data_IF_748219355060
#
_entry.id   IF_748219355060
#
_cell.length_a   1.000
_cell.length_b   1.000
_cell.length_c   1.000
_cell.angle_alpha   90.00
_cell.angle_beta   90.00
_cell.angle_gamma   90.00
#
_symmetry.space_group_name_H-M   'P 1'
#
loop_
_entity.id
_entity.type
_entity.pdbx_description
1 polymer ?
#
# COMPACT_ATOMS: atom_id res chain seq x y z
N UNK A 1 30.76 -19.39 -69.17
CA UNK A 1 31.02 -19.22 -68.07
C UNK A 1 30.62 -18.22 -67.41
N UNK A 2 29.99 -17.57 -66.74
CA UNK A 2 29.92 -15.86 -66.51
C UNK A 2 30.02 -15.93 -65.39
N UNK A 3 31.13 -15.12 -64.36
CA UNK A 3 31.52 -15.61 -62.83
C UNK A 3 30.76 -13.70 -62.68
N UNK A 4 29.78 -14.00 -61.78
CA UNK A 4 28.67 -12.88 -61.20
C UNK A 4 30.21 -12.15 -59.96
N UNK A 5 30.50 -11.14 -60.50
CA UNK A 5 31.25 -10.19 -59.38
C UNK A 5 30.09 -9.79 -58.79
N UNK A 6 30.02 -10.71 -57.39
CA UNK A 6 29.68 -9.69 -56.31
C UNK A 6 30.40 -8.47 -55.75
N UNK A 7 29.37 -7.09 -55.97
CA UNK A 7 29.70 -5.84 -55.72
C UNK A 7 29.46 -5.86 -54.06
N UNK A 8 30.63 -6.11 -53.49
CA UNK A 8 30.68 -6.25 -52.23
C UNK A 8 29.94 -4.58 -51.75
N UNK A 9 28.48 -4.00 -51.42
CA UNK A 9 28.29 -2.82 -51.10
C UNK A 9 29.00 -1.86 -49.96
N UNK A 10 30.07 -1.13 -50.47
CA UNK A 10 30.67 -0.35 -49.35
C UNK A 10 29.79 0.22 -48.54
N UNK A 11 29.13 0.14 -47.07
CA UNK A 11 28.88 1.20 -46.45
C UNK A 11 29.74 2.06 -45.49
N UNK A 12 29.56 3.57 -45.92
CA UNK A 12 30.54 4.70 -45.34
C UNK A 12 30.11 5.11 -43.93
N UNK A 13 31.69 4.59 -43.11
CA UNK A 13 31.60 4.38 -41.53
C UNK A 13 30.47 5.45 -41.07
N UNK A 14 29.93 6.61 -41.71
CA UNK A 14 29.08 7.39 -41.09
C UNK A 14 28.02 6.81 -40.98
N UNK A 15 27.81 6.04 -41.67
CA UNK A 15 26.41 5.11 -41.21
C UNK A 15 26.23 4.28 -40.39
N UNK A 16 27.54 3.65 -39.94
CA UNK A 16 27.80 3.09 -38.64
C UNK A 16 27.47 4.13 -37.64
N UNK A 17 28.33 4.96 -37.36
CA UNK A 17 27.99 5.94 -36.14
C UNK A 17 26.54 6.43 -36.33
N UNK A 18 26.17 6.73 -37.08
CA UNK A 18 24.41 7.04 -36.70
C UNK A 18 23.65 6.17 -36.51
N UNK A 19 24.18 4.74 -36.90
CA UNK A 19 23.39 3.27 -36.05
C UNK A 19 23.44 3.11 -34.91
N UNK A 20 25.06 3.71 -34.39
CA UNK A 20 24.93 3.30 -32.47
C UNK A 20 24.42 4.89 -32.25
N UNK A 21 24.27 6.22 -33.10
CA UNK A 21 23.62 7.07 -31.76
C UNK A 21 22.34 6.79 -32.19
N UNK A 22 21.58 6.05 -32.95
CA UNK A 22 20.38 5.45 -32.74
C UNK A 22 20.13 4.60 -31.99
N UNK A 23 20.93 3.53 -31.74
CA UNK A 23 21.00 2.39 -30.63
C UNK A 23 20.75 3.59 -28.88
N UNK A 24 22.29 4.13 -28.90
CA UNK A 24 22.09 4.53 -27.81
C UNK A 24 20.84 5.54 -27.22
N UNK A 25 20.43 6.70 -28.21
CA UNK A 25 19.14 7.31 -28.38
C UNK A 25 18.20 6.84 -27.55
N UNK A 26 18.10 5.63 -28.32
CA UNK A 26 16.81 4.08 -27.90
C UNK A 26 16.69 3.52 -26.06
N UNK A 27 18.38 3.71 -26.00
CA UNK A 27 18.61 2.73 -24.50
C UNK A 27 18.32 4.60 -23.83
N UNK A 28 18.59 5.30 -23.90
CA UNK A 28 18.09 6.53 -23.06
C UNK A 28 16.77 6.73 -22.90
N UNK A 29 16.38 6.63 -24.00
CA UNK A 29 14.56 6.82 -24.05
C UNK A 29 14.00 5.67 -22.98
N UNK A 30 14.29 4.57 -23.13
CA UNK A 30 14.01 3.34 -22.08
C UNK A 30 14.00 3.83 -21.19
N UNK A 31 15.44 4.02 -20.33
CA UNK A 31 15.99 4.15 -19.19
C UNK A 31 15.07 5.53 -18.80
N UNK A 32 14.99 6.51 -19.23
CA UNK A 32 13.97 7.56 -18.81
C UNK A 32 12.48 6.62 -19.02
N UNK A 33 12.20 6.34 -19.74
CA UNK A 33 10.57 5.96 -19.32
C UNK A 33 10.70 4.97 -17.88
N UNK A 34 11.51 4.35 -17.64
CA UNK A 34 11.45 3.21 -16.78
C UNK A 34 11.48 4.19 -15.22
N UNK A 35 12.86 4.98 -15.48
CA UNK A 35 12.51 5.81 -14.32
C UNK A 35 11.10 6.44 -13.57
N UNK A 36 10.70 7.27 -15.00
CA UNK A 36 9.70 7.98 -14.90
C UNK A 36 8.13 7.19 -14.61
N UNK A 37 8.23 5.51 -14.57
CA UNK A 37 6.93 4.59 -14.57
C UNK A 37 7.62 4.24 -12.92
N UNK A 38 8.88 4.12 -12.66
CA UNK A 38 8.92 4.14 -11.15
C UNK A 38 8.69 4.97 -10.25
N UNK A 39 8.96 6.63 -10.74
CA UNK A 39 8.27 7.41 -9.66
C UNK A 39 7.29 7.78 -9.87
N UNK A 40 6.05 7.53 -10.94
CA UNK A 40 4.43 7.48 -10.84
C UNK A 40 3.72 6.38 -9.98
N UNK A 41 4.58 5.38 -10.11
CA UNK A 41 4.08 4.39 -9.04
C UNK A 41 5.00 4.37 -7.71
N UNK A 42 5.94 5.12 -7.19
CA UNK A 42 6.04 5.46 -5.64
C UNK A 42 5.12 6.32 -5.67
N UNK A 43 5.19 7.71 -6.23
CA UNK A 43 3.85 8.56 -6.10
C UNK A 43 2.59 8.15 -5.74
N UNK A 44 1.75 6.95 -6.38
CA UNK A 44 0.77 6.43 -6.33
C UNK A 44 0.46 5.27 -4.81
N UNK A 45 1.90 5.47 -4.38
CA UNK A 45 1.71 4.86 -3.05
C UNK A 45 2.08 5.35 -1.69
N UNK A 46 2.37 6.66 -2.45
CA UNK A 46 2.27 7.58 -1.03
C UNK A 46 1.31 8.03 -0.11
N UNK A 47 0.53 7.71 -0.52
CA UNK A 47 -1.24 7.94 -0.01
C UNK A 47 -1.40 6.33 0.34
N UNK A 48 -2.30 5.99 1.92
CA UNK A 48 -3.65 4.94 2.05
C UNK A 48 -4.79 5.32 0.30
N UNK A 49 -4.96 3.97 0.29
CA UNK A 49 -6.34 3.89 -0.75
C UNK A 49 -7.16 4.30 0.01
N UNK A 50 -7.27 3.73 1.04
CA UNK A 50 -8.76 3.96 1.66
C UNK A 50 -8.91 5.71 1.64
N UNK A 51 -8.18 6.50 2.30
CA UNK A 51 -8.01 7.87 1.77
C UNK A 51 -8.00 8.52 0.78
N UNK A 52 -7.53 8.29 0.08
CA UNK A 52 -7.58 8.30 -1.82
C UNK A 52 -8.88 8.06 -1.95
N UNK A 53 -9.45 7.18 -1.78
CA UNK A 53 -10.90 6.70 -2.52
C UNK A 53 -11.94 6.70 -1.23
N UNK A 54 -11.64 8.36 -0.28
CA UNK A 54 -12.70 8.29 0.24
C UNK A 54 -13.55 6.74 1.17
N UNK A 55 -12.99 6.11 1.15
CA UNK A 55 -13.50 4.56 1.62
C UNK A 55 -13.60 5.09 3.28
N UNK A 56 -12.48 5.83 3.92
CA UNK A 56 -12.00 6.08 5.54
C UNK A 56 -12.28 7.30 5.64
N UNK A 57 -13.09 8.15 6.08
CA UNK A 57 -12.77 9.56 6.37
C UNK A 57 -11.66 9.86 7.80
N UNK A 58 -11.88 8.95 9.15
CA UNK A 58 -11.24 9.00 10.28
C UNK A 58 -9.92 8.45 9.97
N UNK A 59 -8.88 9.32 10.23
CA UNK A 59 -7.52 9.20 10.32
C UNK A 59 -6.95 9.77 11.54
N UNK A 60 -5.54 8.81 12.04
CA UNK A 60 -4.75 9.43 12.81
C UNK A 60 -3.54 8.94 12.70
N UNK A 61 -2.10 9.60 12.67
CA UNK A 61 -0.93 9.01 12.50
C UNK A 61 -0.25 9.34 13.77
N UNK A 62 -1.21 9.89 15.00
CA UNK A 62 -0.35 10.47 16.56
C UNK A 62 -0.87 9.44 17.58
N UNK A 63 -0.78 8.73 18.07
CA UNK A 63 -0.37 7.75 19.24
C UNK A 63 -1.49 8.58 20.25
N UNK A 64 -0.98 9.95 20.55
CA UNK A 64 -1.66 11.08 21.55
C UNK A 64 -3.35 10.94 21.18
N UNK A 65 -3.25 11.34 19.93
CA UNK A 65 -4.62 10.80 19.24
C UNK A 65 -5.53 9.81 19.52
N UNK A 66 -4.91 8.91 19.11
CA UNK A 66 -5.33 7.24 18.88
C UNK A 66 -6.07 7.34 20.01
N UNK A 67 -5.38 7.46 21.26
CA UNK A 67 -6.14 7.32 22.44
C UNK A 67 -7.43 7.86 22.70
N UNK A 68 -7.96 9.42 21.96
CA UNK A 68 -8.75 10.09 22.54
C UNK A 68 -10.07 9.04 21.27
N UNK A 69 -9.47 8.46 20.32
CA UNK A 69 -10.45 7.97 19.25
C UNK A 69 -10.89 7.26 20.11
N UNK A 70 -10.52 6.18 20.26
CA UNK A 70 -10.47 4.58 21.37
C UNK A 70 -11.69 5.23 22.32
N UNK A 71 -11.19 5.98 23.07
CA UNK A 71 -12.28 6.36 24.17
C UNK A 71 -14.12 7.58 23.66
N UNK A 72 -13.15 7.91 22.54
CA UNK A 72 -14.53 8.74 21.91
C UNK A 72 -15.61 7.69 21.40
N UNK A 73 -14.69 6.25 20.80
CA UNK A 73 -15.64 5.83 20.12
C UNK A 73 -15.65 4.68 20.74
N UNK A 74 -16.46 4.21 21.95
CA UNK A 74 -16.33 3.39 23.06
C UNK A 74 -17.22 2.18 22.34
N UNK A 75 -18.20 2.30 21.90
CA UNK A 75 -19.02 1.47 21.63
C UNK A 75 -18.55 0.37 20.49
N UNK A 76 -18.02 0.67 19.70
CA UNK A 76 -17.43 0.02 18.53
C UNK A 76 -16.84 1.04 17.82
N UNK A 77 -15.22 0.18 17.32
CA UNK A 77 -14.81 0.68 16.87
C UNK A 77 -13.79 -0.24 16.13
N UNK A 78 -13.39 -0.09 14.50
CA UNK A 78 -12.59 -1.14 13.99
C UNK A 78 -11.48 -0.33 13.53
N UNK A 79 -10.20 -0.35 14.08
CA UNK A 79 -8.89 0.23 13.97
C UNK A 79 -7.63 -0.42 13.26
N UNK A 80 -8.05 0.02 11.77
CA UNK A 80 -6.58 -0.74 10.99
C UNK A 80 -5.68 -0.27 11.10
N UNK A 81 -4.55 -0.71 11.43
CA UNK A 81 -3.08 -0.29 11.47
C UNK A 81 -2.26 -0.31 10.48
N UNK A 82 -2.29 0.74 9.38
CA UNK A 82 -1.44 0.53 8.49
C UNK A 82 -0.32 1.87 8.29
N UNK A 83 0.46 1.37 6.99
CA UNK A 83 1.56 2.50 6.37
C UNK A 83 1.51 2.45 5.14
N UNK A 84 2.13 3.51 5.01
CA UNK A 84 2.06 4.07 3.32
C UNK A 84 3.38 3.73 2.82
N UNK A 85 3.93 4.00 1.23
CA UNK A 85 4.75 3.17 0.51
C UNK A 85 5.28 2.23 0.23
N UNK A 86 3.94 1.32 0.21
CA UNK A 86 4.27 0.06 0.25
C UNK A 86 2.82 -0.37 -0.47
N UNK A 87 3.41 -0.85 -2.05
CA UNK A 87 2.51 -1.27 -3.31
C UNK A 87 1.76 -2.60 -2.93
N UNK A 88 2.10 -3.69 -1.68
CA UNK A 88 1.48 -4.48 -1.44
C UNK A 88 0.51 -4.54 -0.69
N UNK A 89 0.51 -3.67 0.14
CA UNK A 89 -0.87 -2.77 1.10
C UNK A 89 -1.93 -2.14 0.31
N UNK A 90 -1.20 -0.89 -0.73
CA UNK A 90 -1.66 -0.41 -1.43
C UNK A 90 -3.09 -1.61 -2.44
N UNK A 91 -2.32 -2.45 -2.96
CA UNK A 91 -2.70 -3.69 -3.59
C UNK A 91 -3.87 -4.18 -2.56
N UNK A 92 -3.71 -4.59 -1.64
CA UNK A 92 -4.67 -5.06 -0.50
C UNK A 92 -5.65 -4.21 -0.29
N UNK A 93 -5.56 -3.24 -0.19
CA UNK A 93 -6.70 -1.58 0.37
C UNK A 93 -7.56 -1.62 -0.78
N UNK A 94 -7.09 -1.77 -2.01
CA UNK A 94 -7.49 -1.49 -3.52
C UNK A 94 -8.76 -2.42 -3.40
N UNK A 95 -9.07 -3.28 -2.81
CA UNK A 95 -9.47 -4.60 -2.83
C UNK A 95 -10.57 -4.78 -1.68
N UNK A 96 -11.01 -3.35 -0.78
CA UNK A 96 -11.68 -3.16 0.37
C UNK A 96 -12.60 -2.83 -0.44
N UNK A 97 -13.46 -1.99 -1.08
CA UNK A 97 -14.32 -1.09 -1.90
C UNK A 97 -15.71 -2.05 -1.39
N UNK A 98 -15.67 -3.25 -1.76
CA UNK A 98 -16.79 -4.27 -1.85
C UNK A 98 -17.35 -4.28 -0.87
N UNK A 99 -16.51 -4.51 0.35
CA UNK A 99 -16.07 -4.72 2.42
C UNK A 99 -16.71 -3.60 2.35
N UNK A 100 -16.40 -2.36 2.50
CA UNK A 100 -17.10 -1.05 2.48
C UNK A 100 -18.45 -0.97 2.31
N UNK A 101 -18.69 -1.21 0.93
CA UNK A 101 -20.04 -1.12 0.37
C UNK A 101 -20.98 -2.51 1.10
N UNK A 102 -20.38 -3.71 1.32
CA UNK A 102 -21.15 -4.94 1.60
C UNK A 102 -21.76 -5.18 3.09
N UNK A 103 -20.73 -4.13 4.03
CA UNK A 103 -20.68 -4.74 5.41
C UNK A 103 -21.32 -2.95 6.17
N UNK A 104 -20.92 -1.97 5.03
CA UNK A 104 -21.37 -0.26 5.65
C UNK A 104 -20.84 -0.22 7.37
N UNK A 105 -19.18 -0.46 6.77
CA UNK A 105 -18.39 0.13 7.93
C UNK A 105 -17.71 1.08 8.07
N UNK A 106 -17.90 1.97 7.14
CA UNK A 106 -17.31 3.36 6.92
C UNK A 106 -17.34 4.52 8.08
N UNK A 107 -18.51 4.36 8.99
CA UNK A 107 -18.42 4.82 10.28
C UNK A 107 -17.49 4.22 11.42
N UNK A 108 -17.55 3.20 11.54
CA UNK A 108 -16.71 2.67 12.72
C UNK A 108 -15.16 1.85 12.09
N UNK A 109 -14.97 2.51 10.99
CA UNK A 109 -13.63 2.33 10.52
C UNK A 109 -12.71 3.37 10.62
N UNK A 110 -11.43 3.21 11.49
CA UNK A 110 -10.25 4.15 11.76
C UNK A 110 -8.78 3.49 10.89
N UNK A 111 -8.59 4.84 10.22
CA UNK A 111 -7.21 4.54 10.02
C UNK A 111 -6.23 4.87 10.88
N UNK A 112 -5.01 4.14 11.67
CA UNK A 112 -4.18 4.09 12.15
C UNK A 112 -2.93 4.28 11.72
N UNK A 113 -2.24 5.25 10.83
CA UNK A 113 -1.39 5.41 9.62
C UNK A 113 0.20 5.59 10.50
N UNK A 114 0.73 4.53 10.40
CA UNK A 114 1.79 4.24 11.68
C UNK A 114 3.62 4.67 10.50
N UNK A 115 3.22 5.32 9.28
CA UNK A 115 4.28 5.46 8.32
C UNK A 115 5.50 6.25 9.04
N UNK A 116 5.68 7.40 10.05
CA UNK A 116 6.40 8.37 10.58
C UNK A 116 6.79 7.80 11.59
N UNK A 117 6.14 6.97 12.45
CA UNK A 117 6.60 6.31 13.67
C UNK A 117 7.47 5.13 12.92
N UNK A 118 7.35 4.61 11.84
CA UNK A 118 8.06 3.87 11.80
C UNK A 118 9.19 3.55 10.77
N UNK A 119 9.25 5.20 10.22
CA UNK A 119 10.31 5.44 9.94
C UNK A 119 11.33 6.34 10.73
N UNK A 120 10.70 6.46 11.83
CA UNK A 120 11.71 7.71 12.85
C UNK A 120 11.67 6.22 14.26
N UNK A 121 11.10 5.26 14.34
CA UNK A 121 11.77 4.19 15.08
C UNK A 121 11.94 2.96 14.81
N UNK A 122 13.41 2.50 14.94
CA UNK A 122 13.46 0.85 14.43
C UNK A 122 12.88 0.09 15.00
N UNK A 123 12.54 0.25 16.19
CA UNK A 123 11.21 -0.70 16.88
C UNK A 123 10.17 -0.59 17.34
N UNK A 124 9.41 0.28 16.27
CA UNK A 124 7.76 0.92 16.12
C UNK A 124 7.19 -0.36 16.27
N UNK A 125 7.59 -1.45 15.87
CA UNK A 125 6.57 -3.10 16.24
C UNK A 125 6.27 -3.43 17.82
N UNK A 126 7.40 -3.36 18.24
CA UNK A 126 7.29 -3.38 19.80
C UNK A 126 6.94 -2.14 20.02
N UNK A 127 6.90 -0.95 19.84
CA UNK A 127 6.68 0.34 20.59
C UNK A 127 4.81 0.28 20.51
N UNK A 128 4.75 0.03 19.36
CA UNK A 128 3.16 0.38 19.10
C UNK A 128 2.08 -1.27 19.28
N UNK A 129 2.67 -2.08 19.48
CA UNK A 129 2.59 -3.41 20.29
C UNK A 129 2.31 -3.70 22.13
N UNK A 130 3.27 -2.51 22.23
CA UNK A 130 3.08 -2.56 24.09
C UNK A 130 1.79 -1.26 24.23
N UNK A 131 2.32 -0.32 23.39
CA UNK A 131 1.32 0.38 23.64
C UNK A 131 -0.79 0.22 23.10
N UNK A 132 -0.67 -0.68 22.81
CA UNK A 132 -1.87 -1.25 22.36
C UNK A 132 -2.04 -2.85 23.06
N UNK A 133 -1.80 -3.02 23.81
CA UNK A 133 -1.25 -4.40 24.73
C UNK A 133 -1.54 -5.61 23.51
N UNK A 134 -1.27 -5.80 22.33
CA UNK A 134 -1.21 -6.58 21.10
C UNK A 134 0.06 -7.20 20.96
N UNK A 135 0.26 -8.69 20.52
CA UNK A 135 1.28 -9.12 20.02
C UNK A 135 1.27 -9.65 18.66
N UNK A 136 1.80 -8.52 17.79
CA UNK A 136 1.42 -8.89 16.40
C UNK A 136 3.17 -8.82 15.62
N UNK A 137 3.24 -9.67 14.97
CA UNK A 137 4.98 -9.77 14.53
C UNK A 137 5.09 -8.54 13.25
N UNK A 138 3.65 -8.21 12.84
CA UNK A 138 4.00 -7.20 11.32
C UNK A 138 2.69 -6.66 11.01
N UNK A 139 2.23 -5.50 9.98
CA UNK A 139 1.54 -4.42 9.87
C UNK A 139 1.31 -4.93 8.21
N UNK A 140 -0.21 -4.76 7.74
CA UNK A 140 -1.32 -3.70 8.40
C UNK A 140 -1.97 -5.02 9.52
N UNK A 141 -2.60 -4.70 10.36
CA UNK A 141 -3.65 -5.60 11.70
C UNK A 141 -4.94 -4.74 11.52
N UNK A 142 -5.94 -5.27 11.84
CA UNK A 142 -7.20 -4.90 12.27
C UNK A 142 -7.59 -4.99 13.40
N UNK A 143 -7.99 -4.24 14.55
CA UNK A 143 -8.38 -4.34 16.16
C UNK A 143 -9.73 -4.01 15.92
N UNK A 144 -10.75 -4.97 16.36
CA UNK A 144 -12.17 -4.39 16.64
C UNK A 144 -12.15 -4.52 18.70
N UNK A 145 -12.35 -2.89 18.68
CA UNK A 145 -12.61 -2.52 20.13
C UNK A 145 -14.45 -2.97 20.20
N UNK A 146 -14.62 -3.02 21.60
CA UNK A 146 -16.54 -3.16 21.98
C UNK A 146 -16.41 -2.40 23.33
N UNK A 147 -16.86 -1.75 23.47
CA UNK A 147 -16.87 -1.26 25.19
C UNK A 147 -15.68 -0.41 25.25
N UNK A 148 -14.83 0.13 24.31
CA UNK A 148 -13.57 0.36 24.87
C UNK A 148 -12.57 -0.32 25.05
N UNK A 149 -13.09 -2.33 25.07
CA UNK A 149 -11.99 -2.89 24.98
C UNK A 149 -11.10 -4.05 23.96
N UNK A 150 -10.60 -4.49 23.64
CA UNK A 150 -9.97 -5.31 22.37
C UNK A 150 -10.52 -6.45 22.64
N UNK A 151 -11.42 -6.25 21.79
CA UNK A 151 -12.43 -7.60 21.61
C UNK A 151 -11.46 -8.64 20.61
N UNK A 152 -11.10 -8.49 19.30
CA UNK A 152 -10.46 -9.58 18.86
C UNK A 152 -9.00 -8.80 18.25
N UNK A 153 -8.23 -9.28 17.37
CA UNK A 153 -7.60 -8.31 16.42
C UNK A 153 -6.51 -9.80 15.42
N UNK A 154 -6.28 -9.37 14.46
CA UNK A 154 -5.82 -9.98 13.17
C UNK A 154 -5.02 -9.19 12.12
N UNK A 155 -3.75 -9.91 11.95
CA UNK A 155 -3.01 -9.78 10.62
C UNK A 155 -3.68 -9.55 9.80
N UNK A 156 -3.38 -8.46 8.88
CA UNK A 156 -4.00 -8.62 7.84
C UNK A 156 -3.17 -9.02 6.47
N UNK A 157 -3.21 -9.99 5.59
CA UNK A 157 -2.46 -10.76 4.84
C UNK A 157 -2.72 -9.88 3.37
N UNK A 158 -4.20 -10.05 3.27
CA UNK A 158 -4.95 -10.06 1.88
C UNK A 158 -6.61 -9.74 2.08
N UNK A 159 -7.62 -9.37 1.14
CA UNK A 159 -8.45 -8.81 1.50
C UNK A 159 -9.68 -9.78 2.01
N UNK A 160 -9.30 -10.92 2.08
CA UNK A 160 -10.10 -12.49 2.02
C UNK A 160 -9.79 -12.03 3.66
N UNK A 161 -8.44 -11.60 4.45
CA UNK A 161 -8.63 -11.65 5.68
C UNK A 161 -9.64 -10.86 6.68
N UNK A 162 -9.58 -9.34 5.79
CA UNK A 162 -10.69 -8.23 6.20
C UNK A 162 -12.06 -8.83 6.79
N UNK A 163 -12.47 -9.17 5.18
CA UNK A 163 -14.01 -9.96 5.05
C UNK A 163 -14.18 -10.84 6.06
N UNK A 164 -12.89 -11.69 6.08
CA UNK A 164 -13.55 -12.93 7.10
C UNK A 164 -13.44 -12.22 8.49
N UNK A 165 -12.53 -11.38 8.81
CA UNK A 165 -12.46 -10.75 10.23
C UNK A 165 -13.94 -9.82 10.25
N UNK A 166 -14.43 -9.43 9.70
CA UNK A 166 -16.02 -8.49 9.75
C UNK A 166 -17.31 -9.43 9.61
N UNK A 167 -17.18 -10.27 9.18
CA UNK A 167 -18.08 -11.46 9.14
C UNK A 167 -17.87 -12.33 10.38
N UNK A 168 -16.69 -12.52 11.29
CA UNK A 168 -17.29 -12.86 12.18
C UNK A 168 -18.05 -12.17 13.13
N UNK A 169 -17.20 -10.89 13.64
CA UNK A 169 -17.46 -9.80 14.38
C UNK A 169 -19.17 -9.45 14.15
N UNK A 170 -19.55 -9.68 12.73
CA UNK A 170 -20.75 -9.32 12.59
C UNK A 170 -22.12 -10.26 12.87
N UNK A 171 -21.51 -11.49 13.15
CA UNK A 171 -22.06 -13.04 13.65
C UNK A 171 -22.41 -12.86 15.40
N UNK A 172 -20.85 -12.41 15.92
CA UNK A 172 -21.52 -12.29 17.40
C UNK A 172 -21.83 -10.91 18.02
N UNK A 173 -21.95 -9.84 17.28
CA UNK A 173 -22.93 -8.96 17.62
C UNK A 173 -24.52 -9.39 17.05
N UNK A 174 -24.94 -10.33 16.91
CA UNK A 174 -26.38 -11.12 16.50
C UNK A 174 -26.73 -11.59 17.50
#
# INVERSE_FOLDING_TARGET
METSEEKTRYIPIKNYILVVLMFLAVILITLYLFKWYQVKKSEKVSQSYLIENKLVINQTSSIDELKNVITENSSRLLLYISYRNNSKIYNIEKKYDHIFEDYNISDIFYLFDITDIKENNKNYKNYINNYLDINVSDYPVIIFYEDGQINSYKKIKSHKDLEKFIKKIDKNSL
#
